data_IF_616712051942
#
_entry.id   IF_616712051942
#
_cell.length_a   1.000
_cell.length_b   1.000
_cell.length_c   1.000
_cell.angle_alpha   90.00
_cell.angle_beta   90.00
_cell.angle_gamma   90.00
#
_symmetry.space_group_name_H-M   'P 1'
#
loop_
_entity.id
_entity.type
_entity.pdbx_description
1 polymer ?
#
# COMPACT_ATOMS: atom_id res chain seq x y z
N UNK A 1 -14.33 10.58 5.55
CA UNK A 1 -14.05 9.60 4.43
C UNK A 1 -15.23 9.68 3.52
N UNK A 2 -15.38 9.70 1.96
CA UNK A 2 -16.79 9.72 1.73
C UNK A 2 -17.17 8.02 1.87
N UNK A 3 -18.13 8.16 2.90
CA UNK A 3 -19.18 7.10 3.01
C UNK A 3 -20.34 7.03 2.09
N UNK A 4 -20.80 7.88 1.00
CA UNK A 4 -22.03 7.92 0.21
C UNK A 4 -21.80 7.26 -0.49
N UNK A 5 -23.28 6.29 -0.78
CA UNK A 5 -23.81 5.45 -1.81
C UNK A 5 -23.10 6.67 -3.11
N UNK A 6 -23.32 5.55 -4.25
CA UNK A 6 -23.03 6.33 -5.87
C UNK A 6 -24.03 6.33 -5.94
N UNK A 7 -24.97 7.57 -6.05
CA UNK A 7 -26.32 7.50 -7.18
C UNK A 7 -26.25 7.95 -8.18
N UNK A 8 -25.39 7.44 -8.90
CA UNK A 8 -25.29 7.54 -10.02
C UNK A 8 -25.99 6.71 -11.02
N UNK A 9 -26.26 7.18 -12.70
CA UNK A 9 -27.35 6.66 -13.46
C UNK A 9 -26.40 5.26 -14.00
N UNK A 10 -24.98 4.98 -13.58
CA UNK A 10 -24.24 3.99 -14.10
C UNK A 10 -23.25 3.05 -13.19
N UNK A 11 -24.29 2.82 -12.07
CA UNK A 11 -23.57 1.64 -10.92
C UNK A 11 -22.24 1.02 -11.15
N UNK A 12 -23.01 0.03 -12.25
CA UNK A 12 -22.21 -0.89 -12.99
C UNK A 12 -20.68 -0.58 -13.28
N UNK A 13 -21.15 0.79 -14.69
CA UNK A 13 -19.79 1.01 -15.08
C UNK A 13 -19.03 1.46 -13.87
N UNK A 14 -19.47 2.56 -12.47
CA UNK A 14 -18.41 2.83 -12.26
C UNK A 14 -17.86 2.05 -11.32
N UNK A 15 -18.52 0.37 -10.78
CA UNK A 15 -17.60 -0.53 -10.09
C UNK A 15 -16.55 -1.12 -11.24
N UNK A 16 -17.03 -1.21 -12.47
CA UNK A 16 -16.24 -1.53 -13.28
C UNK A 16 -14.83 -0.73 -13.61
N UNK A 17 -15.04 0.46 -13.33
CA UNK A 17 -13.90 1.54 -13.62
C UNK A 17 -12.99 1.22 -12.47
N UNK A 18 -13.65 1.36 -11.07
CA UNK A 18 -13.22 1.28 -9.55
C UNK A 18 -12.04 -0.32 -9.77
N UNK A 19 -12.53 -0.94 -10.07
CA UNK A 19 -12.21 -2.44 -10.17
C UNK A 19 -10.75 -2.53 -10.66
N UNK A 20 -11.21 -1.76 -12.30
CA UNK A 20 -10.06 -1.68 -13.68
C UNK A 20 -8.94 -1.23 -13.38
N UNK A 21 -9.34 0.15 -12.70
CA UNK A 21 -8.67 1.51 -11.95
C UNK A 21 -7.44 0.66 -10.92
N UNK A 22 -8.04 0.08 -9.91
CA UNK A 22 -7.54 -0.50 -8.67
C UNK A 22 -6.25 -1.88 -9.32
N UNK A 23 -6.99 -2.68 -10.19
CA UNK A 23 -6.03 -3.83 -10.28
C UNK A 23 -4.44 -2.90 -10.68
N UNK A 24 -4.95 -1.80 -11.84
CA UNK A 24 -3.52 -1.13 -12.67
C UNK A 24 -2.70 -1.06 -12.03
N UNK A 25 -3.27 -0.39 -10.83
CA UNK A 25 -2.20 0.31 -9.68
C UNK A 25 -1.51 -0.94 -9.25
N UNK A 26 -2.33 -1.45 -8.69
CA UNK A 26 -2.09 -2.75 -8.01
C UNK A 26 -0.55 -3.28 -8.82
N UNK A 27 -1.02 -3.49 -10.29
CA UNK A 27 0.41 -4.35 -11.17
C UNK A 27 1.37 -3.40 -10.92
N UNK A 28 1.35 -2.39 -11.30
CA UNK A 28 2.23 -1.37 -11.12
C UNK A 28 3.00 -1.08 -9.82
N UNK A 29 2.36 -0.99 -8.38
CA UNK A 29 2.48 -1.34 -7.12
C UNK A 29 3.66 -2.25 -6.79
N UNK A 30 3.03 -3.61 -7.09
CA UNK A 30 3.83 -4.36 -6.96
C UNK A 30 4.89 -4.95 -7.63
N UNK A 31 5.14 -4.42 -9.10
CA UNK A 31 6.42 -4.71 -9.67
C UNK A 31 7.45 -3.69 -9.26
N UNK A 32 7.11 -3.11 -8.95
CA UNK A 32 8.51 -1.79 -7.90
C UNK A 32 9.32 -2.80 -7.23
N UNK A 33 10.34 -2.49 -7.30
CA UNK A 33 11.78 -3.39 -6.86
C UNK A 33 11.39 -3.15 -5.33
N UNK A 34 12.11 -4.15 -4.67
CA UNK A 34 12.05 -4.12 -2.78
C UNK A 34 13.14 -2.82 -2.44
N UNK A 35 12.92 -2.28 -1.15
CA UNK A 35 13.66 -1.11 -0.99
C UNK A 35 13.48 0.41 -1.93
N UNK A 36 12.23 -0.16 -2.93
CA UNK A 36 11.93 1.28 -3.20
C UNK A 36 10.71 1.77 -2.70
N UNK A 37 10.11 2.71 -3.05
CA UNK A 37 8.97 3.20 -2.45
C UNK A 37 7.84 2.29 -3.56
N UNK A 38 6.73 1.66 -2.96
CA UNK A 38 6.00 1.33 -3.60
C UNK A 38 4.24 1.75 -3.54
N UNK A 39 4.58 2.42 -4.14
CA UNK A 39 3.21 3.19 -4.61
C UNK A 39 2.31 3.50 -5.74
N UNK A 40 1.61 3.45 -5.93
CA UNK A 40 0.69 4.46 -7.51
C UNK A 40 -0.48 5.54 -6.95
N UNK A 41 -0.39 6.04 -8.01
CA UNK A 41 -1.72 7.06 -7.93
C UNK A 41 -2.41 7.23 -9.68
N UNK A 42 -3.89 7.00 -9.60
CA UNK A 42 -4.59 6.81 -11.08
C UNK A 42 -5.94 7.96 -10.67
N UNK A 43 -6.12 8.24 -12.02
CA UNK A 43 -7.54 9.39 -11.83
C UNK A 43 -8.19 8.60 -13.34
N UNK A 44 -9.52 8.55 -13.11
CA UNK A 44 -10.13 7.92 -14.34
C UNK A 44 -11.76 8.62 -14.48
N UNK A 45 -11.79 9.38 -15.88
CA UNK A 45 -13.00 9.91 -16.21
C UNK A 45 -14.38 9.26 -15.46
N UNK A 46 -15.26 8.79 -15.14
CA UNK A 46 -16.06 8.49 -14.79
C UNK A 46 -17.62 8.46 -15.88
N UNK A 47 -17.67 10.19 -15.78
CA UNK A 47 -18.50 10.97 -16.16
C UNK A 47 -17.98 12.51 -16.96
N UNK A 48 -18.15 13.09 -17.84
CA UNK A 48 -17.50 14.52 -18.61
C UNK A 48 -16.97 15.04 -17.12
N UNK A 49 -17.78 14.85 -15.95
CA UNK A 49 -17.52 16.14 -14.58
C UNK A 49 -17.10 15.23 -13.16
N UNK A 50 -16.96 14.14 -13.54
CA UNK A 50 -16.69 13.00 -12.76
C UNK A 50 -15.24 12.12 -12.80
N UNK A 51 -13.98 12.49 -11.95
CA UNK A 51 -13.84 11.45 -12.11
C UNK A 51 -13.01 10.38 -10.88
N UNK A 52 -12.74 9.68 -11.17
CA UNK A 52 -12.23 9.07 -9.86
C UNK A 52 -10.79 8.91 -9.55
N UNK A 53 -10.58 9.37 -8.40
CA UNK A 53 -9.35 9.41 -8.19
C UNK A 53 -8.83 7.99 -6.98
N UNK A 54 -7.87 7.63 -7.22
CA UNK A 54 -7.35 6.09 -6.39
C UNK A 54 -6.30 5.95 -6.57
N UNK A 55 -5.46 4.96 -5.44
CA UNK A 55 -4.37 5.32 -5.07
C UNK A 55 -4.16 3.42 -3.92
N UNK A 56 -2.82 2.96 -4.21
CA UNK A 56 -2.45 2.12 -3.43
C UNK A 56 -1.13 2.35 -3.22
N UNK A 57 -0.96 1.45 -1.88
CA UNK A 57 0.79 1.45 -1.40
C UNK A 57 1.23 0.19 -0.72
N UNK A 58 2.45 -0.28 -0.58
CA UNK A 58 3.19 -1.57 -0.11
C UNK A 58 3.81 -0.95 0.52
N UNK A 59 4.20 -1.78 2.25
CA UNK A 59 5.43 -1.17 2.63
C UNK A 59 6.92 -1.78 1.68
N UNK A 60 7.76 -1.17 1.81
CA UNK A 60 8.72 -1.16 0.57
C UNK A 60 9.44 -2.41 1.12
N UNK A 61 9.13 -3.32 2.14
CA UNK A 61 10.36 -4.53 1.88
C UNK A 61 9.53 -5.57 1.44
N UNK A 62 8.53 -5.70 0.78
CA UNK A 62 7.41 -6.92 0.32
C UNK A 62 8.24 -7.28 -0.76
N UNK A 63 8.31 -8.60 -1.65
CA UNK A 63 8.29 -8.66 -2.42
C UNK A 63 6.85 -8.12 -3.39
N UNK A 64 7.39 -8.68 -4.64
CA UNK A 64 6.43 -8.35 -5.67
C UNK A 64 4.83 -9.06 -5.55
N UNK A 65 5.39 -10.51 -5.10
CA UNK A 65 4.21 -11.14 -5.01
C UNK A 65 3.20 -11.31 -3.52
N UNK A 66 3.85 -10.59 -2.92
CA UNK A 66 3.32 -10.39 -1.19
C UNK A 66 2.65 -8.87 -1.16
N UNK A 67 3.33 -8.34 -2.31
CA UNK A 67 2.65 -6.83 -2.39
C UNK A 67 1.64 -7.01 -3.29
N UNK A 68 1.35 -8.05 -4.25
CA UNK A 68 0.19 -8.14 -5.28
C UNK A 68 -0.86 -9.20 -4.43
N UNK A 69 -0.48 -9.72 -3.57
CA UNK A 69 -1.38 -10.44 -2.74
C UNK A 69 -1.84 -9.51 -1.97
N UNK A 70 -1.31 -8.68 -1.39
CA UNK A 70 -1.32 -7.84 -0.09
C UNK A 70 -3.14 -6.90 -0.68
N UNK A 71 -2.69 -6.46 -1.66
CA UNK A 71 -3.57 -5.15 -2.44
C UNK A 71 -4.80 -5.97 -3.23
N UNK A 72 -4.42 -7.32 -3.69
CA UNK A 72 -6.12 -7.83 -4.30
C UNK A 72 -6.63 -8.47 -3.19
N UNK A 73 -6.27 -8.41 -2.09
CA UNK A 73 -7.08 -9.01 -0.69
C UNK A 73 -7.82 -7.66 -0.46
N UNK A 74 -7.07 -6.54 -0.03
CA UNK A 74 -7.61 -5.38 -0.05
C UNK A 74 -8.80 -5.06 -1.22
N UNK A 75 -8.70 -4.66 -2.60
CA UNK A 75 -9.55 -5.11 -3.34
C UNK A 75 -10.58 -5.75 -3.04
N UNK A 76 -10.55 -6.92 -2.98
CA UNK A 76 -11.50 -7.79 -2.43
C UNK A 76 -12.60 -7.62 -1.13
N UNK A 77 -11.72 -6.27 -0.48
CA UNK A 77 -12.74 -6.21 0.65
C UNK A 77 -14.61 -5.58 -0.21
N UNK A 78 -15.33 -6.15 0.71
CA UNK A 78 -16.55 -5.48 0.36
C UNK A 78 -16.83 -4.11 0.50
N UNK A 79 -16.32 -3.65 1.97
CA UNK A 79 -16.17 -2.29 2.16
C UNK A 79 -16.62 -0.99 1.25
N UNK A 80 -15.86 -1.24 -0.06
CA UNK A 80 -16.11 -0.55 -0.93
C UNK A 80 -16.60 -0.31 -2.45
N UNK A 81 -17.63 -1.30 -2.15
CA UNK A 81 -18.15 -1.81 -3.82
C UNK A 81 -19.60 -0.70 -3.55
N UNK A 82 -20.35 0.60 -4.62
CA UNK A 82 -21.42 1.51 -4.95
C UNK A 82 -20.29 2.46 -4.12
N UNK A 83 -19.81 2.42 -3.35
CA UNK A 83 -19.42 3.65 -2.49
C UNK A 83 -18.59 4.61 -3.21
N UNK A 84 -18.89 6.06 -3.14
CA UNK A 84 -18.32 7.01 -3.89
C UNK A 84 -16.04 7.18 -3.17
N UNK A 85 -16.08 6.73 -2.01
CA UNK A 85 -15.13 6.87 -1.34
C UNK A 85 -14.76 5.36 -0.86
N UNK A 86 -13.44 5.15 -0.47
CA UNK A 86 -13.29 4.60 0.42
C UNK A 86 -11.88 4.09 0.58
N UNK A 87 -11.60 3.23 1.60
CA UNK A 87 -10.27 2.91 2.26
C UNK A 87 -9.77 1.63 2.72
N UNK A 88 -9.12 1.01 2.35
CA UNK A 88 -8.55 -0.05 3.47
C UNK A 88 -7.34 0.09 3.60
N UNK A 89 -7.01 -0.38 4.97
CA UNK A 89 -5.80 -0.51 5.78
C UNK A 89 -5.10 -1.90 6.11
N UNK A 90 -4.26 -2.27 5.62
CA UNK A 90 -3.69 -3.62 6.34
C UNK A 90 -2.22 -3.16 6.82
N UNK A 91 -1.82 -3.90 7.36
CA UNK A 91 -0.12 -3.67 8.53
C UNK A 91 0.51 -3.35 7.02
N UNK A 92 0.48 -4.25 6.06
CA UNK A 92 1.70 -4.03 5.19
C UNK A 92 0.94 -3.27 4.02
N UNK A 93 0.00 -3.25 3.47
CA UNK A 93 -0.52 -2.29 1.83
C UNK A 93 -2.03 -1.60 2.78
N UNK A 94 -2.67 -0.75 1.79
CA UNK A 94 -3.54 -0.24 1.69
C UNK A 94 -3.96 0.74 0.31
N UNK A 95 -5.19 1.08 0.27
CA UNK A 95 -5.96 1.59 -0.71
C UNK A 95 -6.33 2.55 -0.21
N UNK A 96 -6.84 3.75 -1.20
CA UNK A 96 -7.55 4.72 -1.05
C UNK A 96 -8.57 4.83 -2.40
N UNK A 97 -9.62 5.42 -2.51
CA UNK A 97 -10.41 6.28 -3.65
C UNK A 97 -11.44 7.17 -3.22
N UNK A 98 -11.53 8.10 -3.48
CA UNK A 98 -12.23 9.27 -3.47
C UNK A 98 -12.80 9.80 -4.87
N UNK A 99 -14.16 10.71 -4.96
CA UNK A 99 -14.31 11.23 -6.36
C UNK A 99 -13.64 12.99 -6.23
N UNK A 100 -12.70 13.22 -5.34
CA UNK A 100 -11.87 14.77 -5.30
C UNK A 100 -10.40 14.47 -5.12
N UNK A 101 -9.66 15.20 -5.90
CA UNK A 101 -8.20 15.05 -5.57
C UNK A 101 -7.72 15.00 -4.09
N UNK A 102 -6.40 14.06 -3.83
CA UNK A 102 -6.07 13.71 -2.75
C UNK A 102 -4.87 13.54 -2.62
N UNK A 103 -3.81 13.99 -1.99
CA UNK A 103 -2.55 14.01 -1.75
C UNK A 103 -1.94 12.63 -0.80
N UNK A 104 -1.20 12.17 -1.44
CA UNK A 104 -1.00 11.08 -0.30
C UNK A 104 0.71 12.03 0.60
N UNK A 105 0.52 11.85 2.12
CA UNK A 105 1.93 12.12 2.81
C UNK A 105 3.04 11.41 2.90
N UNK A 106 3.61 11.53 1.02
CA UNK A 106 4.37 10.27 1.23
C UNK A 106 6.17 11.06 2.25
N UNK A 107 5.81 11.98 3.39
CA UNK A 107 6.72 12.96 4.43
C UNK A 107 6.45 11.80 5.60
N UNK A 108 5.46 11.10 5.79
CA UNK A 108 5.64 10.27 6.98
C UNK A 108 5.92 8.72 7.10
N UNK A 109 6.40 7.97 5.55
CA UNK A 109 6.83 7.15 5.68
C UNK A 109 8.78 6.93 5.37
N UNK A 110 9.39 7.96 5.31
CA UNK A 110 10.27 8.10 5.02
C UNK A 110 11.02 8.72 6.75
N UNK A 111 10.17 8.83 7.56
CA UNK A 111 10.41 9.26 8.84
C UNK A 111 9.73 7.80 9.84
N UNK A 112 9.43 6.44 9.53
CA UNK A 112 9.38 5.03 10.22
C UNK A 112 10.53 4.70 9.81
N UNK A 113 11.48 5.10 10.58
CA UNK A 113 12.84 4.56 10.80
C UNK A 113 12.57 3.10 10.87
N UNK A 114 12.84 2.25 10.05
CA UNK A 114 13.38 0.66 10.64
C UNK A 114 13.07 0.75 12.03
N UNK A 115 12.47 0.02 12.71
CA UNK A 115 12.65 -0.48 14.05
C UNK A 115 14.24 -0.51 14.44
N UNK A 116 14.86 0.38 15.08
CA UNK A 116 16.63 0.41 15.33
C UNK A 116 16.03 -1.01 15.67
N UNK A 117 17.09 -2.12 14.70
CA UNK A 117 17.53 -3.32 15.24
C UNK A 117 18.58 -3.12 16.38
N UNK A 118 18.27 -2.80 17.66
CA UNK A 118 19.48 -2.21 18.74
C UNK A 118 20.79 -3.25 18.33
N UNK A 119 21.51 -2.11 17.77
CA UNK A 119 22.91 -2.53 17.26
C UNK A 119 23.40 -3.43 18.80
N UNK A 120 23.20 -4.81 18.43
CA UNK A 120 23.78 -5.58 19.16
C UNK A 120 25.42 -5.43 19.27
N UNK A 121 26.30 -4.35 19.92
CA UNK A 121 27.44 -4.04 20.13
C UNK A 121 27.41 -5.43 20.50
N UNK A 122 28.12 -6.26 19.72
CA UNK A 122 29.08 -7.63 20.45
C UNK A 122 29.59 -6.92 21.61
N UNK A 123 29.78 -6.90 22.72
CA UNK A 123 31.79 -6.35 23.48
C UNK A 123 32.56 -6.78 23.00
N UNK A 124 33.58 -6.07 22.72
CA UNK A 124 35.21 -6.68 22.07
C UNK A 124 35.03 -8.10 22.87
N UNK A 125 34.72 -7.90 24.50
CA UNK A 125 34.94 -8.87 25.52
C UNK A 125 34.61 -10.12 25.47
N UNK A 126 33.56 -9.97 24.66
CA UNK A 126 32.92 -11.48 24.50
C UNK A 126 33.61 -12.18 23.05
N UNK A 127 34.40 -11.66 22.34
CA UNK A 127 35.10 -12.46 21.58
C UNK A 127 36.53 -12.81 22.38
N UNK A 128 36.56 -12.40 22.66
CA UNK A 128 37.90 -12.81 23.83
C UNK A 128 37.51 -14.32 24.74
N UNK A 129 36.46 -14.48 24.70
CA UNK A 129 35.56 -15.65 25.99
C UNK A 129 35.49 -16.95 24.48
N UNK A 130 35.37 -16.44 23.40
CA UNK A 130 34.75 -17.97 22.82
C UNK A 130 36.34 -18.32 22.12
N UNK A 131 37.26 -17.52 22.49
CA UNK A 131 38.34 -17.98 22.04
C UNK A 131 39.16 -18.70 22.68
N UNK A 132 38.74 -18.46 24.63
CA UNK A 132 39.37 -19.04 25.27
C UNK A 132 38.76 -20.13 25.20
N UNK A 133 37.87 -21.09 25.07
CA UNK A 133 36.72 -22.09 24.81
C UNK A 133 37.24 -22.79 23.98
N UNK A 134 38.29 -22.67 22.81
CA UNK A 134 38.36 -23.59 21.62
C UNK A 134 39.50 -24.17 21.89
N UNK A 135 39.92 -23.49 22.75
CA UNK A 135 42.02 -24.22 23.15
C UNK A 135 41.97 -24.91 24.12
N UNK A 136 40.69 -25.72 24.70
CA UNK A 136 40.89 -27.06 25.29
C UNK A 136 40.30 -28.10 24.21
#
# INVERSE_FOLDING_TARGET
MNEQDYEGPQVGRFNNLLWNNMNDIRNLTSNVPNGSMKYAYKSVNIVDNQKLYAMVYCVQYLSSDNCSWCLSNAISTSCCRGKIGGRVYFPSCGLRFEFYPFSYPLASWTTIQQPQLPTATVPLSTLAYHQALHNH
#
